data_IF_003742617311
#
_entry.id   IF_003742617311
#
_cell.length_a   1.000
_cell.length_b   1.000
_cell.length_c   1.000
_cell.angle_alpha   90.00
_cell.angle_beta   90.00
_cell.angle_gamma   90.00
#
_symmetry.space_group_name_H-M   'P 1'
#
loop_
_entity.id
_entity.type
_entity.pdbx_description
1 polymer ?
#
# COMPACT_ATOMS: atom_id res chain seq x y z
N UNK A 1 -5.02 -5.79 19.20
CA UNK A 1 -3.76 -6.92 19.29
C UNK A 1 -3.99 -8.42 19.18
N UNK A 2 -4.96 -9.10 19.57
CA UNK A 2 -5.14 -10.65 19.19
C UNK A 2 -4.99 -10.78 17.46
N UNK A 3 -5.65 -10.11 17.02
CA UNK A 3 -5.54 -10.65 15.07
C UNK A 3 -3.71 -10.12 15.02
N UNK A 4 -3.25 -9.07 15.68
CA UNK A 4 -1.27 -9.02 15.69
C UNK A 4 -0.90 -10.36 15.92
N UNK A 5 -1.05 -10.62 16.70
CA UNK A 5 -0.19 -11.58 17.52
C UNK A 5 -0.65 -13.34 16.44
N UNK A 6 -1.77 -12.91 16.21
CA UNK A 6 -1.86 -14.57 15.24
C UNK A 6 -1.13 -14.45 13.62
N UNK A 7 -1.07 -13.47 13.37
CA UNK A 7 -0.42 -12.91 12.35
C UNK A 7 1.36 -12.49 12.49
N UNK A 8 1.49 -12.61 13.40
CA UNK A 8 3.26 -12.32 13.66
C UNK A 8 3.37 -11.10 14.01
N UNK A 9 2.83 -10.07 13.97
CA UNK A 9 2.97 -8.88 13.32
C UNK A 9 2.53 -8.28 15.00
N UNK A 10 2.61 -8.29 15.86
CA UNK A 10 2.41 -7.94 17.15
C UNK A 10 3.93 -7.30 18.36
N UNK A 11 3.27 -6.55 19.22
CA UNK A 11 4.51 -6.40 19.84
C UNK A 11 4.63 -7.85 20.59
N UNK A 12 5.69 -8.08 20.94
CA UNK A 12 6.43 -8.67 21.74
C UNK A 12 5.96 -9.20 22.66
N UNK A 13 6.20 -10.35 23.74
CA UNK A 13 4.79 -10.49 24.99
C UNK A 13 5.66 -11.80 25.87
N UNK A 14 5.07 -11.62 26.90
CA UNK A 14 5.55 -12.84 27.49
C UNK A 14 4.05 -13.48 28.01
N UNK A 15 4.52 -14.89 27.71
CA UNK A 15 2.78 -15.91 27.58
C UNK A 15 3.65 -17.16 28.97
N UNK A 16 3.10 -17.02 29.95
CA UNK A 16 3.37 -17.62 31.25
C UNK A 16 3.33 -18.94 30.65
N UNK A 17 3.72 -19.77 30.78
CA UNK A 17 3.10 -21.64 30.71
C UNK A 17 3.26 -21.98 32.18
N UNK A 18 1.85 -21.97 32.53
CA UNK A 18 1.92 -22.97 33.96
C UNK A 18 2.16 -24.44 33.87
N UNK A 19 2.66 -24.95 34.63
CA UNK A 19 3.69 -26.17 34.39
C UNK A 19 3.04 -27.43 34.62
N UNK A 20 1.65 -26.79 34.78
CA UNK A 20 0.10 -28.37 34.70
C UNK A 20 -0.53 -28.18 33.72
N UNK A 21 -0.42 -27.06 32.96
CA UNK A 21 -1.63 -26.62 32.26
C UNK A 21 -1.55 -26.64 30.22
N UNK A 22 -1.58 -27.75 29.54
CA UNK A 22 -1.54 -27.49 28.52
C UNK A 22 -2.65 -26.71 27.45
N UNK A 23 -3.25 -25.96 28.15
CA UNK A 23 -4.49 -24.97 27.82
C UNK A 23 -3.82 -23.92 26.48
N UNK A 24 -4.42 -24.07 25.37
CA UNK A 24 -3.71 -23.19 24.34
C UNK A 24 -4.03 -21.39 24.58
N UNK A 25 -4.91 -21.35 25.39
CA UNK A 25 -5.74 -19.63 25.69
C UNK A 25 -5.05 -19.09 27.05
N UNK A 26 -3.49 -19.06 27.14
CA UNK A 26 -2.97 -18.70 28.35
C UNK A 26 -3.30 -16.89 28.25
N UNK A 27 -3.07 -16.66 29.62
CA UNK A 27 -3.23 -14.87 29.41
C UNK A 27 -1.48 -14.67 29.01
N UNK A 28 -1.21 -13.49 28.18
CA UNK A 28 -0.95 -12.64 27.77
C UNK A 28 -0.57 -11.55 28.37
N UNK A 29 1.20 -11.37 28.33
CA UNK A 29 1.23 -10.21 29.55
C UNK A 29 2.32 -9.20 28.07
N UNK A 30 2.28 -8.02 28.30
CA UNK A 30 2.61 -6.99 27.50
C UNK A 30 3.70 -6.26 28.31
N UNK A 31 5.03 -6.32 28.11
CA UNK A 31 5.93 -5.21 28.89
C UNK A 31 5.41 -3.78 28.03
N UNK A 32 5.58 -2.59 28.68
CA UNK A 32 5.51 -1.30 28.36
C UNK A 32 6.10 -0.86 27.27
N UNK A 33 7.72 -1.22 27.66
CA UNK A 33 8.75 -1.19 26.70
C UNK A 33 8.62 -1.93 25.34
N UNK A 34 8.45 -2.76 25.33
CA UNK A 34 7.67 -3.63 23.74
C UNK A 34 6.22 -3.35 23.12
N UNK A 35 5.38 -2.59 24.09
CA UNK A 35 4.41 -2.11 23.57
C UNK A 35 4.81 -0.68 22.95
N UNK A 36 5.81 0.31 23.55
CA UNK A 36 6.14 1.63 23.26
C UNK A 36 6.75 1.36 21.91
N UNK A 37 8.27 0.38 21.73
CA UNK A 37 8.79 0.29 20.40
C UNK A 37 7.80 -0.12 19.42
N UNK A 38 7.62 -0.97 19.55
CA UNK A 38 6.24 -1.74 18.59
C UNK A 38 5.67 -0.33 18.06
N UNK A 39 4.59 0.15 19.02
CA UNK A 39 3.78 1.09 18.09
C UNK A 39 5.01 2.60 17.65
N UNK A 40 5.89 2.73 18.39
CA UNK A 40 6.64 3.45 17.92
C UNK A 40 7.44 3.05 16.18
N UNK A 41 7.41 2.24 15.57
CA UNK A 41 8.03 1.56 14.66
C UNK A 41 6.71 1.17 13.46
N UNK A 42 5.58 1.24 14.19
CA UNK A 42 4.32 1.84 13.63
C UNK A 42 3.28 2.90 13.01
N UNK A 43 4.79 3.26 13.84
CA UNK A 43 4.52 5.39 13.74
C UNK A 43 5.06 5.45 12.14
N UNK A 44 4.07 6.04 11.72
CA UNK A 44 4.16 6.80 9.84
C UNK A 44 3.50 8.44 10.36
N UNK A 45 5.01 9.22 9.81
CA UNK A 45 4.89 10.82 10.39
C UNK A 45 3.82 11.78 9.20
N UNK A 46 2.89 10.91 8.39
CA UNK A 46 2.38 11.58 6.94
C UNK A 46 1.51 10.16 6.83
N UNK A 47 0.24 10.57 5.97
CA UNK A 47 -0.56 10.00 5.45
C UNK A 47 -0.06 9.51 4.08
N UNK A 48 1.17 10.26 3.34
CA UNK A 48 1.24 9.15 2.65
C UNK A 48 2.67 8.64 2.55
N UNK A 49 3.35 8.50 3.67
CA UNK A 49 4.18 7.65 4.29
C UNK A 49 3.07 5.76 4.76
N UNK A 50 1.62 6.40 5.06
CA UNK A 50 1.06 5.41 5.64
C UNK A 50 0.69 4.36 4.47
N UNK A 51 0.26 5.50 3.07
CA UNK A 51 -0.01 4.95 1.61
C UNK A 51 0.96 3.83 0.90
N UNK A 52 2.18 4.58 1.05
CA UNK A 52 3.54 3.97 0.87
C UNK A 52 3.70 2.66 1.47
N UNK A 53 3.56 2.44 3.16
CA UNK A 53 3.62 1.11 3.34
C UNK A 53 2.91 0.12 3.06
N UNK A 54 1.46 0.60 2.29
CA UNK A 54 0.16 0.03 2.09
C UNK A 54 0.07 -0.65 0.79
N UNK A 55 1.57 -0.20 0.10
CA UNK A 55 1.70 -0.80 -1.49
C UNK A 55 0.25 0.83 -2.43
N UNK A 56 0.11 1.50 -2.00
CA UNK A 56 -0.98 2.77 -2.50
C UNK A 56 -0.50 4.04 -2.56
N UNK A 57 1.33 3.95 -2.58
CA UNK A 57 1.94 5.33 -3.36
C UNK A 57 2.86 4.85 -3.99
N UNK A 58 3.50 5.45 -4.28
CA UNK A 58 4.38 5.40 -5.80
C UNK A 58 5.87 5.81 -5.11
N UNK A 59 6.82 5.60 -4.77
CA UNK A 59 8.47 6.14 -4.21
C UNK A 59 9.10 6.65 -5.35
N UNK A 60 9.09 5.58 -6.43
CA UNK A 60 10.31 5.30 -7.66
C UNK A 60 9.54 5.36 -8.58
N UNK A 61 9.98 5.34 -9.76
CA UNK A 61 9.53 4.63 -11.07
C UNK A 61 9.31 3.43 -11.52
N UNK A 62 9.98 2.33 -10.49
CA UNK A 62 10.19 0.58 -10.23
C UNK A 62 8.92 0.17 -9.58
N UNK A 63 8.03 1.57 -9.01
CA UNK A 63 6.81 1.23 -7.89
C UNK A 63 5.65 1.00 -9.63
N UNK A 64 5.54 1.81 -10.20
CA UNK A 64 4.82 2.14 -11.54
C UNK A 64 4.62 0.46 -12.68
N UNK A 65 5.95 0.38 -12.61
CA UNK A 65 6.49 -1.29 -13.11
C UNK A 65 5.81 -2.61 -12.70
N UNK A 66 5.62 -2.12 -11.32
CA UNK A 66 5.55 -3.55 -10.37
C UNK A 66 3.99 -3.91 -10.70
N UNK A 67 3.72 -5.40 -10.71
CA UNK A 67 2.01 -5.48 -10.98
C UNK A 67 1.56 -5.42 -9.77
N UNK A 68 0.15 -4.32 -9.70
CA UNK A 68 -0.60 -4.58 -9.08
C UNK A 68 -2.19 -4.81 -9.16
N UNK A 69 -2.70 -5.59 -8.14
CA UNK A 69 -4.38 -6.21 -8.77
C UNK A 69 -5.27 -5.17 -9.39
N UNK A 70 -5.88 -5.27 -9.95
CA UNK A 70 -6.65 -4.84 -10.91
C UNK A 70 -8.15 -5.48 -10.76
N UNK A 71 -9.61 -5.41 -10.90
CA UNK A 71 -10.71 -5.80 -10.84
C UNK A 71 -10.86 -5.42 -12.60
N UNK A 72 -11.34 -6.31 -13.23
CA UNK A 72 -11.57 -6.08 -14.35
C UNK A 72 -13.38 -6.71 -14.80
N UNK A 73 -14.21 -6.65 -15.72
CA UNK A 73 -15.46 -6.97 -16.01
C UNK A 73 -15.80 -6.60 -17.44
N UNK A 74 -15.98 -7.84 -18.44
CA UNK A 74 -15.89 -8.23 -19.58
C UNK A 74 -14.78 -7.41 -20.58
N UNK A 75 -13.60 -7.40 -20.17
CA UNK A 75 -12.06 -7.11 -20.30
C UNK A 75 -11.74 -5.44 -20.11
N UNK A 76 -12.86 -4.78 -19.27
CA UNK A 76 -12.52 -3.23 -19.12
C UNK A 76 -11.91 -3.31 -17.38
N UNK A 77 -11.06 -2.50 -17.42
CA UNK A 77 -10.74 -2.14 -15.72
C UNK A 77 -11.76 -1.25 -15.06
N UNK A 78 -12.39 -1.93 -14.04
CA UNK A 78 -13.29 -1.58 -13.24
C UNK A 78 -12.42 -0.50 -12.20
N UNK A 79 -11.97 -1.16 -11.29
CA UNK A 79 -11.03 -0.21 -10.01
C UNK A 79 -9.96 -1.37 -9.65
N UNK A 80 -8.68 -0.73 -8.87
CA UNK A 80 -7.84 -1.19 -8.12
C UNK A 80 -8.65 -2.00 -6.84
N UNK A 81 -8.20 -3.50 -6.42
CA UNK A 81 -9.00 -3.89 -5.78
C UNK A 81 -8.52 -3.64 -4.37
N UNK A 82 -7.73 -2.87 -3.93
CA UNK A 82 -7.79 -2.38 -2.48
C UNK A 82 -8.16 -0.61 -2.35
N UNK A 83 -9.00 -0.28 -3.97
CA UNK A 83 -9.48 1.10 -3.62
C UNK A 83 -11.29 0.93 -3.55
N UNK A 84 -11.61 -0.53 -3.71
CA UNK A 84 -13.10 -0.12 -4.12
C UNK A 84 -13.73 -0.72 -2.42
N UNK A 85 -14.86 -0.03 -1.73
CA UNK A 85 -15.80 -0.29 -0.20
C UNK A 85 -15.55 -1.81 -0.49
N UNK A 86 -15.59 -2.41 0.94
CA UNK A 86 -15.99 -3.25 1.63
C UNK A 86 -16.81 -4.03 0.63
N UNK A 87 -18.23 -3.57 0.53
CA UNK A 87 -19.30 -3.67 0.03
C UNK A 87 -19.41 -4.20 -1.12
N UNK A 88 -18.47 -3.09 -2.38
CA UNK A 88 -18.44 -3.54 -3.79
C UNK A 88 -17.47 -4.52 -4.24
N UNK A 89 -15.96 -4.38 -2.99
CA UNK A 89 -15.62 -5.60 -3.31
C UNK A 89 -16.44 -7.20 -2.88
N UNK A 90 -17.40 -7.44 -2.21
CA UNK A 90 -17.73 -8.92 -1.92
C UNK A 90 -19.14 -8.80 -3.04
N UNK A 91 -19.56 -7.79 -3.59
CA UNK A 91 -19.89 -7.63 -4.87
C UNK A 91 -19.56 -7.91 -6.22
N UNK A 92 -18.06 -7.79 -6.06
CA UNK A 92 -17.30 -8.29 -7.25
C UNK A 92 -16.90 -9.55 -7.56
N UNK A 93 -16.66 -9.85 -5.97
CA UNK A 93 -15.94 -11.57 -5.39
C UNK A 93 -17.14 -12.74 -5.98
N UNK A 94 -18.66 -12.09 -5.74
CA UNK A 94 -19.90 -12.60 -6.20
C UNK A 94 -19.84 -12.51 -7.67
N UNK A 95 -19.22 -11.54 -8.51
CA UNK A 95 -19.69 -11.60 -10.03
C UNK A 95 -18.89 -12.33 -10.81
N UNK A 96 -19.73 -13.44 -11.79
CA UNK A 96 -19.06 -14.11 -12.25
C UNK A 96 -18.21 -13.80 -13.83
N UNK A 97 -18.64 -12.47 -14.18
CA UNK A 97 -18.00 -11.51 -14.98
C UNK A 97 -16.74 -10.89 -14.31
N UNK A 98 -16.56 -10.86 -13.36
CA UNK A 98 -15.33 -10.08 -12.37
C UNK A 98 -14.17 -10.62 -12.34
N UNK A 99 -12.83 -10.36 -12.84
CA UNK A 99 -11.96 -11.35 -12.54
C UNK A 99 -10.76 -10.13 -11.94
N UNK A 100 -9.50 -10.83 -11.32
CA UNK A 100 -8.38 -10.01 -10.67
C UNK A 100 -7.56 -10.25 -11.97
N UNK A 101 -7.00 -9.22 -12.67
CA UNK A 101 -5.76 -9.62 -13.00
C UNK A 101 -4.40 -8.45 -12.38
N UNK A 102 -3.70 -8.78 -12.91
CA UNK A 102 -2.46 -8.44 -12.54
C UNK A 102 -1.39 -7.64 -13.49
N UNK A 103 -1.52 -6.42 -13.25
CA UNK A 103 -0.92 -5.59 -14.19
C UNK A 103 -0.30 -4.18 -13.71
N UNK A 104 0.84 -4.06 -14.17
CA UNK A 104 1.31 -2.36 -13.44
C UNK A 104 0.54 -1.23 -13.97
N UNK A 105 0.89 -0.43 -13.18
CA UNK A 105 0.22 0.95 -13.55
C UNK A 105 0.38 1.68 -14.39
N UNK A 106 1.56 1.58 -15.39
CA UNK A 106 2.19 2.35 -16.16
C UNK A 106 1.12 1.75 -17.32
N UNK A 107 1.11 0.44 -17.45
CA UNK A 107 0.55 -0.40 -18.50
C UNK A 107 -1.46 -0.39 -18.61
N UNK A 108 -1.60 -0.62 -17.15
CA UNK A 108 -3.75 -0.60 -16.66
C UNK A 108 -3.73 0.89 -17.34
N UNK A 109 -2.78 2.28 -17.55
CA UNK A 109 -3.38 3.44 -17.91
C UNK A 109 -3.84 3.39 -19.24
N UNK A 110 -3.45 2.63 -19.96
CA UNK A 110 -3.41 2.41 -21.53
C UNK A 110 -4.78 1.58 -21.93
N UNK A 111 -5.49 0.54 -21.03
CA UNK A 111 -6.31 -0.57 -21.14
C UNK A 111 -7.66 0.64 -20.96
N UNK A 112 -8.77 -0.60 -21.57
CA UNK A 112 -10.03 0.18 -21.75
C UNK A 112 -10.51 0.19 -19.92
N UNK A 113 -11.17 1.34 -19.76
CA UNK A 113 -11.54 1.78 -18.20
C UNK A 113 -13.05 1.53 -18.81
N UNK A 114 -13.92 0.76 -16.97
CA UNK A 114 -15.55 1.36 -17.27
C UNK A 114 -16.27 2.51 -17.07
N UNK A 115 -14.85 3.49 -16.43
CA UNK A 115 -15.01 4.79 -16.25
C UNK A 115 -14.14 5.43 -16.29
N UNK A 116 -14.31 6.89 -16.87
CA UNK A 116 -13.42 7.81 -16.86
C UNK A 116 -12.64 8.44 -15.32
N UNK A 117 -13.78 8.39 -14.57
CA UNK A 117 -13.41 8.84 -12.95
C UNK A 117 -12.32 7.75 -12.66
N UNK A 118 -12.66 6.62 -12.58
CA UNK A 118 -11.61 5.74 -11.88
C UNK A 118 -10.35 6.16 -12.52
N UNK A 119 -10.42 5.90 -13.85
CA UNK A 119 -8.99 5.91 -14.69
C UNK A 119 -8.07 7.16 -13.99
N UNK A 120 -8.59 8.55 -14.31
CA UNK A 120 -8.12 9.84 -13.84
C UNK A 120 -7.14 9.93 -12.18
N UNK A 121 -8.06 9.39 -11.21
CA UNK A 121 -7.36 9.07 -10.10
C UNK A 121 -6.17 8.37 -9.95
N UNK A 122 -5.65 7.83 -11.21
CA UNK A 122 -4.71 6.28 -11.24
C UNK A 122 -3.37 7.53 -12.50
N UNK A 123 -3.89 8.55 -13.30
CA UNK A 123 -3.71 9.09 -14.08
C UNK A 123 -2.77 10.80 -13.35
N UNK A 124 -4.03 10.92 -12.82
CA UNK A 124 -2.95 11.84 -11.81
C UNK A 124 -2.17 12.07 -10.66
N UNK A 125 -2.31 10.50 -10.14
CA UNK A 125 -1.23 10.31 -9.41
C UNK A 125 0.14 9.74 -10.09
N UNK A 126 -0.19 9.40 -11.60
CA UNK A 126 0.91 8.49 -11.86
C UNK A 126 2.21 10.64 -13.22
N UNK A 127 1.21 11.28 -13.52
CA UNK A 127 1.14 12.35 -13.77
C UNK A 127 2.25 13.44 -12.47
N UNK A 128 1.59 13.62 -11.14
CA UNK A 128 1.92 14.31 -10.63
C UNK A 128 3.35 13.94 -9.69
N UNK A 129 3.84 12.21 -9.47
CA UNK A 129 4.80 11.81 -9.68
C UNK A 129 6.18 11.87 -10.53
N UNK A 130 5.86 12.04 -11.60
CA UNK A 130 6.41 12.33 -12.92
C UNK A 130 7.32 13.12 -12.91
N UNK A 131 6.25 14.72 -12.90
CA UNK A 131 6.42 15.55 -12.94
C UNK A 131 7.14 16.45 -11.87
N UNK A 132 6.57 16.02 -10.36
CA UNK A 132 7.99 15.96 -9.26
C UNK A 132 8.93 15.38 -9.59
N UNK A 133 9.49 14.14 -10.28
CA UNK A 133 10.91 14.19 -10.61
C UNK A 133 11.63 14.84 -11.42
N UNK A 134 10.95 15.06 -12.74
CA UNK A 134 11.32 16.36 -13.65
C UNK A 134 11.63 17.26 -12.82
N UNK A 135 10.91 17.91 -12.29
CA UNK A 135 11.25 19.51 -11.66
C UNK A 135 12.77 18.83 -10.45
N UNK A 136 12.71 18.43 -9.77
CA UNK A 136 13.85 17.91 -8.71
C UNK A 136 14.74 17.16 -9.71
N UNK A 137 15.35 17.35 -10.92
CA UNK A 137 15.76 16.91 -11.91
C UNK A 137 16.07 18.26 -12.34
N UNK A 138 15.56 18.58 -12.89
CA UNK A 138 15.97 20.69 -13.24
C UNK A 138 16.50 21.37 -11.93
N UNK A 139 16.12 21.29 -10.65
CA UNK A 139 16.75 22.27 -9.26
C UNK A 139 18.08 21.82 -9.24
N UNK A 140 18.17 20.17 -9.41
CA UNK A 140 19.40 19.91 -9.00
C UNK A 140 20.93 19.81 -10.24
N UNK A 141 20.13 20.29 -11.66
CA UNK A 141 20.74 20.98 -12.49
C UNK A 141 21.18 21.97 -12.59
N UNK A 142 20.52 23.17 -12.22
CA UNK A 142 20.59 24.26 -11.94
C UNK A 142 21.72 24.45 -10.61
N UNK A 143 21.41 23.78 -9.74
CA UNK A 143 22.23 24.10 -8.44
C UNK A 143 23.92 23.60 -9.09
N UNK A 144 24.18 22.68 -9.66
CA UNK A 144 25.10 22.26 -10.21
C UNK A 144 25.94 23.42 -11.26
N UNK A 145 25.01 23.62 -11.76
CA UNK A 145 25.70 25.17 -12.78
C UNK A 145 26.20 25.73 -11.41
N UNK A 146 25.34 25.97 -10.51
CA UNK A 146 25.54 27.49 -9.74
C UNK A 146 26.70 27.38 -9.10
N UNK A 147 26.88 25.71 -8.88
CA UNK A 147 28.44 25.13 -7.88
C UNK A 147 29.17 25.25 -8.41
N UNK A 148 29.58 25.42 -9.91
CA UNK A 148 30.49 24.81 -10.59
C UNK A 148 30.87 26.61 -11.22
N UNK A 149 29.94 27.88 -10.87
CA UNK A 149 30.82 29.20 -11.21
C UNK A 149 31.39 29.65 -10.51
N UNK A 150 30.46 29.27 -9.02
CA UNK A 150 31.33 30.17 -8.07
C UNK A 150 33.13 29.36 -7.01
#
# INVERSE_FOLDING_TARGET
>A
MARYRQTGNGPTYIQYQAEDSKARNQRVNYLLGDLKTWRDSHKVNSTMEAAQLRGLAFASLADFTKPEPFWTIDNKIYAHVLTVSDEVFKELLNTSRAEVIWISLEKVLFENWHASRERQKWNDVFVSVLSGMVKSCEIEQERHILNDIL
#
